data_IF_609159003742
#
_entry.id   IF_609159003742
#
_cell.length_a   1.000
_cell.length_b   1.000
_cell.length_c   1.000
_cell.angle_alpha   90.00
_cell.angle_beta   90.00
_cell.angle_gamma   90.00
#
_symmetry.space_group_name_H-M   'P 1'
#
loop_
_entity.id
_entity.type
_entity.pdbx_description
1 polymer ?
#
# COMPACT_ATOMS: atom_id res chain seq x y z
N UNK A 1 1.95 4.48 10.62
CA UNK A 1 1.45 4.28 9.07
C UNK A 1 2.47 5.33 8.53
N UNK A 2 3.45 6.26 8.99
CA UNK A 2 4.45 6.67 8.54
C UNK A 2 5.39 5.89 7.14
N UNK A 3 5.76 4.35 7.55
CA UNK A 3 5.81 3.45 6.86
C UNK A 3 5.37 3.48 5.78
N UNK A 4 4.00 3.94 5.69
CA UNK A 4 3.17 3.68 4.35
C UNK A 4 3.56 4.89 3.44
N UNK A 5 3.65 6.05 4.43
CA UNK A 5 3.72 6.95 3.68
C UNK A 5 5.22 7.51 3.15
N UNK A 6 6.29 6.81 3.91
CA UNK A 6 7.52 6.50 3.04
C UNK A 6 7.94 5.97 2.12
N UNK A 7 6.91 4.73 1.79
CA UNK A 7 7.00 3.65 0.83
C UNK A 7 6.29 4.73 -0.40
N UNK A 8 5.16 5.28 -0.46
CA UNK A 8 4.66 6.30 -1.73
C UNK A 8 5.65 7.71 -1.70
N UNK A 9 6.31 8.25 -0.95
CA UNK A 9 7.25 9.11 -1.16
C UNK A 9 8.44 8.07 -1.78
N UNK A 10 8.95 7.41 -1.38
CA UNK A 10 9.97 6.18 -1.97
C UNK A 10 9.61 5.69 -3.46
N UNK A 11 8.28 5.54 -3.70
CA UNK A 11 7.69 5.20 -5.26
C UNK A 11 8.02 6.39 -6.38
N UNK A 12 7.53 7.18 -5.34
CA UNK A 12 7.17 8.85 -6.69
C UNK A 12 8.70 9.11 -6.69
N UNK A 13 9.59 9.04 -5.83
CA UNK A 13 10.86 9.54 -5.99
C UNK A 13 11.93 8.66 -7.08
N UNK A 14 11.96 7.72 -6.50
CA UNK A 14 12.98 6.46 -7.15
C UNK A 14 11.97 5.62 -7.89
N UNK A 15 10.92 5.47 -8.08
CA UNK A 15 10.35 4.30 -8.97
C UNK A 15 10.54 4.81 -10.79
N UNK A 16 10.58 3.65 -11.27
CA UNK A 16 10.70 3.44 -12.76
C UNK A 16 9.29 3.34 -13.22
N UNK A 17 9.13 4.04 -14.19
CA UNK A 17 8.14 4.55 -15.05
C UNK A 17 7.80 2.85 -15.80
N UNK A 18 6.37 2.37 -16.42
CA UNK A 18 6.51 1.11 -16.90
C UNK A 18 4.71 1.51 -17.76
N UNK A 19 4.60 0.84 -19.07
CA UNK A 19 3.72 0.92 -19.70
C UNK A 19 2.82 -0.31 -19.17
N UNK A 20 2.10 -0.35 -18.94
CA UNK A 20 1.17 -1.45 -18.66
C UNK A 20 -0.24 -1.97 -20.38
N UNK A 21 -0.88 -3.22 -19.97
CA UNK A 21 -1.69 -3.50 -21.15
C UNK A 21 -2.70 -2.50 -21.15
N UNK A 22 -3.26 -1.28 -20.17
CA UNK A 22 -4.79 -0.61 -20.21
C UNK A 22 -4.35 0.44 -20.70
N UNK A 23 -2.39 1.16 -21.18
CA UNK A 23 -2.46 2.30 -21.19
C UNK A 23 -2.53 3.40 -20.26
N UNK A 24 -2.44 3.31 -19.24
CA UNK A 24 -1.98 4.29 -18.06
C UNK A 24 -1.07 3.96 -17.29
N UNK A 25 -0.43 3.18 -17.43
CA UNK A 25 1.36 2.82 -16.71
C UNK A 25 1.02 2.81 -15.30
N UNK A 26 2.39 2.33 -15.17
CA UNK A 26 2.44 2.50 -13.61
C UNK A 26 3.94 2.78 -13.33
N UNK A 27 4.41 3.78 -12.02
CA UNK A 27 5.39 4.01 -11.35
C UNK A 27 5.82 2.64 -10.17
N UNK A 28 6.78 2.45 -10.53
CA UNK A 28 7.35 0.90 -9.49
C UNK A 28 8.46 0.91 -8.68
N UNK A 29 8.70 0.06 -7.64
CA UNK A 29 10.23 -0.35 -7.11
C UNK A 29 10.13 -1.66 -6.72
N UNK A 30 11.19 -2.02 -6.94
CA UNK A 30 11.39 -3.86 -6.65
C UNK A 30 11.99 -3.69 -5.14
N UNK A 31 11.02 -4.51 -4.79
CA UNK A 31 11.61 -4.80 -3.28
C UNK A 31 11.46 -3.81 -1.90
N UNK A 32 10.20 -3.63 -1.70
CA UNK A 32 10.22 -2.76 -0.39
C UNK A 32 9.44 -3.73 0.75
N UNK A 33 10.15 -3.87 2.42
CA UNK A 33 9.56 -4.25 3.54
C UNK A 33 9.20 -3.14 4.65
N UNK A 34 7.64 -3.68 4.76
CA UNK A 34 7.45 -3.08 5.64
C UNK A 34 7.14 -3.81 6.88
N UNK A 35 6.85 -3.42 8.70
CA UNK A 35 6.98 -3.95 9.61
C UNK A 35 5.91 -3.13 10.45
N UNK A 36 5.23 -4.15 11.08
CA UNK A 36 3.91 -3.64 12.27
C UNK A 36 4.19 -4.28 13.32
N UNK A 37 3.87 -3.40 14.43
CA UNK A 37 3.86 -4.35 15.78
C UNK A 37 2.24 -3.61 16.58
N UNK A 38 1.89 -5.34 16.51
CA UNK A 38 0.08 -5.60 16.46
C UNK A 38 0.02 -5.29 18.00
N UNK A 39 0.94 -4.95 19.01
CA UNK A 39 0.63 -4.99 20.12
C UNK A 39 0.24 -3.27 19.90
N UNK A 40 0.93 -2.78 19.22
CA UNK A 40 0.42 -1.19 19.21
C UNK A 40 -0.70 -0.55 18.35
N UNK A 41 -1.59 -2.10 18.33
CA UNK A 41 -2.88 -1.99 17.20
C UNK A 41 -2.93 -2.37 15.84
N UNK A 42 -3.88 -2.35 15.48
CA UNK A 42 -4.20 -3.14 13.88
C UNK A 42 -4.01 -2.06 13.03
N UNK A 43 -2.78 -2.46 12.02
CA UNK A 43 -2.26 -1.59 11.04
C UNK A 43 -2.99 -0.95 10.04
N UNK A 44 -4.58 -0.41 10.25
CA UNK A 44 -5.50 0.02 9.24
C UNK A 44 -4.73 1.65 8.96
N UNK A 45 -4.79 1.20 7.81
CA UNK A 45 -4.94 2.80 7.11
C UNK A 45 -6.25 4.04 7.76
N UNK A 46 -5.64 5.18 8.01
CA UNK A 46 -6.22 6.57 8.89
C UNK A 46 -6.59 7.57 7.94
N UNK A 47 -5.70 8.02 7.05
CA UNK A 47 -5.39 8.98 5.72
C UNK A 47 -6.24 8.70 4.60
N UNK A 48 -7.09 7.91 4.76
CA UNK A 48 -8.10 7.29 4.28
C UNK A 48 -8.96 6.64 4.32
N UNK A 49 -10.35 6.76 4.06
CA UNK A 49 -11.33 5.50 4.88
C UNK A 49 -11.56 4.39 3.99
N UNK A 50 -11.31 3.54 4.53
CA UNK A 50 -11.35 1.92 4.20
C UNK A 50 -12.82 1.31 4.31
N UNK A 51 -13.03 0.53 3.15
CA UNK A 51 -14.26 -0.23 3.29
C UNK A 51 -13.91 -1.45 4.17
N UNK A 52 -14.02 -1.59 4.83
CA UNK A 52 -13.53 -2.92 6.22
C UNK A 52 -14.59 -3.69 5.90
N UNK A 53 -16.03 -3.81 5.84
CA UNK A 53 -16.78 -4.91 5.56
C UNK A 53 -16.57 -5.67 4.70
N UNK A 54 -16.03 -5.37 3.71
CA UNK A 54 -15.20 -5.72 2.08
C UNK A 54 -13.76 -6.73 2.80
N UNK A 55 -13.38 -6.05 3.38
CA UNK A 55 -11.87 -7.17 3.46
C UNK A 55 -12.13 -7.78 4.91
N UNK A 56 -13.00 -7.53 5.71
CA UNK A 56 -13.37 -8.81 6.04
C UNK A 56 -14.25 -10.30 5.80
N UNK A 57 -15.25 -9.99 5.22
CA UNK A 57 -15.69 -10.83 3.94
C UNK A 57 -14.88 -11.54 3.65
N UNK A 58 -14.01 -11.17 2.49
CA UNK A 58 -13.13 -11.78 1.30
C UNK A 58 -11.77 -11.83 2.32
N UNK A 59 -11.73 -11.95 3.66
CA UNK A 59 -10.64 -13.14 4.17
C UNK A 59 -11.33 -14.59 4.62
N UNK A 60 -12.74 -14.20 5.26
CA UNK A 60 -13.71 -15.57 5.85
C UNK A 60 -14.44 -16.41 4.67
N UNK A 61 -14.08 -15.49 3.25
CA UNK A 61 -14.82 -16.58 2.29
C UNK A 61 -13.62 -18.07 1.95
#
# INVERSE_FOLDING_TARGET
MKQFHDLLQHVLEHGTVKSDRTGTGTVSVFGYQMRFNLQNGFPLLTTKKLHTRSIFHELLW
#
